data_IF_216559179475
#
_entry.id   IF_216559179475
#
_cell.length_a   1.000
_cell.length_b   1.000
_cell.length_c   1.000
_cell.angle_alpha   90.00
_cell.angle_beta   90.00
_cell.angle_gamma   90.00
#
_symmetry.space_group_name_H-M   'P 1'
#
loop_
_entity.id
_entity.type
_entity.pdbx_description
1 polymer ?
#
# COMPACT_ATOMS: atom_id res chain seq x y z
N UNK A 1 -6.80 -24.30 10.34
CA UNK A 1 -5.22 -23.61 10.50
C UNK A 1 -4.52 -23.32 11.44
N UNK A 2 -3.07 -24.20 11.43
CA UNK A 2 -2.34 -23.13 11.39
C UNK A 2 -1.24 -23.78 10.91
N UNK A 3 0.09 -23.44 10.20
CA UNK A 3 1.30 -23.34 9.91
C UNK A 3 2.27 -23.05 8.69
N UNK A 4 1.65 -21.82 8.01
CA UNK A 4 1.76 -21.62 7.16
C UNK A 4 1.33 -20.25 6.75
N UNK A 5 1.99 -19.23 5.38
CA UNK A 5 1.36 -18.26 4.94
C UNK A 5 0.30 -18.33 4.31
N UNK A 6 0.07 -19.82 3.65
CA UNK A 6 -0.72 -19.70 2.25
C UNK A 6 -2.40 -20.35 2.80
N UNK A 7 -3.48 -19.45 2.39
CA UNK A 7 -4.57 -19.74 3.02
C UNK A 7 -5.20 -21.09 2.16
N UNK A 8 -4.71 -21.51 0.83
CA UNK A 8 -5.49 -22.44 0.49
C UNK A 8 -3.96 -23.52 -0.12
N UNK A 9 -4.58 -24.03 -0.58
CA UNK A 9 -3.40 -25.49 -1.30
C UNK A 9 -2.85 -24.52 -2.44
N UNK A 10 -1.64 -25.04 -2.53
CA UNK A 10 -0.60 -24.39 -4.05
C UNK A 10 -1.49 -25.19 -5.69
N UNK A 11 -2.08 -25.88 -5.49
CA UNK A 11 -2.72 -26.97 -6.55
C UNK A 11 -3.52 -25.53 -6.98
N UNK A 12 -4.28 -24.79 -5.97
CA UNK A 12 -5.40 -24.12 -6.75
C UNK A 12 -4.80 -23.46 -7.36
N UNK A 13 -3.57 -22.62 -7.74
CA UNK A 13 -3.17 -22.11 -8.98
C UNK A 13 -3.50 -22.33 -9.95
N UNK A 14 -3.53 -23.87 -9.99
CA UNK A 14 -3.36 -24.49 -11.68
C UNK A 14 -5.05 -24.36 -12.03
N UNK A 15 -6.26 -23.55 -11.00
CA UNK A 15 -7.49 -23.46 -11.74
C UNK A 15 -7.73 -22.32 -11.85
N UNK A 16 -6.65 -21.05 -11.48
CA UNK A 16 -6.88 -20.00 -12.33
C UNK A 16 -6.46 -19.49 -13.96
N UNK A 17 -7.16 -19.22 -14.48
CA UNK A 17 -7.28 -18.52 -15.84
C UNK A 17 -6.03 -17.44 -15.85
N UNK A 18 -5.74 -16.82 -14.87
CA UNK A 18 -4.72 -15.89 -15.18
C UNK A 18 -3.79 -15.86 -14.13
N UNK A 19 -2.27 -15.99 -13.62
CA UNK A 19 -1.41 -16.14 -13.14
C UNK A 19 -0.61 -14.87 -13.21
N UNK A 20 -0.60 -14.12 -12.49
CA UNK A 20 0.21 -12.64 -12.20
C UNK A 20 1.22 -12.35 -11.65
N UNK A 21 2.46 -12.32 -11.92
CA UNK A 21 3.62 -12.06 -11.07
C UNK A 21 4.31 -11.10 -10.94
N UNK A 22 5.05 -10.11 -10.22
CA UNK A 22 5.64 -9.11 -9.93
C UNK A 22 7.13 -9.60 -10.82
N UNK A 23 7.38 -8.46 -10.90
CA UNK A 23 8.41 -7.90 -12.36
C UNK A 23 8.56 -8.94 -13.40
N UNK A 24 7.70 -9.34 -13.59
CA UNK A 24 7.33 -10.18 -14.88
C UNK A 24 6.03 -9.70 -15.76
N UNK A 25 4.95 -9.72 -15.16
CA UNK A 25 3.29 -9.13 -15.35
C UNK A 25 3.05 -8.01 -15.12
N UNK A 26 3.74 -7.56 -13.78
CA UNK A 26 3.56 -6.09 -13.27
C UNK A 26 4.16 -5.72 -12.55
N UNK A 27 4.73 -4.17 -12.37
CA UNK A 27 5.99 -3.34 -11.43
C UNK A 27 5.23 -2.85 -10.84
N UNK A 28 5.66 -2.71 -9.42
CA UNK A 28 5.20 -1.63 -8.00
C UNK A 28 5.91 0.07 -8.57
N UNK A 29 5.25 0.56 -8.54
CA UNK A 29 5.81 2.11 -8.26
C UNK A 29 5.33 2.94 -7.51
N UNK A 30 6.27 3.21 -6.62
CA UNK A 30 5.84 4.32 -5.74
C UNK A 30 6.28 5.42 -5.65
N UNK A 31 5.61 6.58 -5.40
CA UNK A 31 5.57 7.85 -5.19
C UNK A 31 5.20 8.69 -4.24
N UNK A 32 5.81 10.16 -3.76
CA UNK A 32 5.64 10.76 -2.79
C UNK A 32 4.51 11.56 -3.10
N UNK A 33 3.71 12.09 -2.58
CA UNK A 33 2.85 13.29 -2.33
C UNK A 33 3.01 14.20 -1.61
N UNK A 34 3.46 15.33 -2.03
CA UNK A 34 4.01 16.34 -1.15
C UNK A 34 4.98 16.05 -0.11
N UNK A 35 6.28 15.60 -0.94
CA UNK A 35 7.72 15.20 -0.15
C UNK A 35 8.14 16.30 0.42
N UNK A 36 8.85 16.37 1.69
CA UNK A 36 9.74 16.72 2.04
C UNK A 36 11.21 16.33 2.58
N UNK A 37 12.18 17.27 2.94
CA UNK A 37 13.13 16.67 2.77
C UNK A 37 13.64 16.03 3.89
N UNK A 38 12.79 15.83 5.22
CA UNK A 38 12.94 15.49 6.55
C UNK A 38 11.55 14.29 7.25
N UNK A 39 11.41 13.68 6.87
CA UNK A 39 10.05 12.51 7.07
C UNK A 39 10.26 11.57 8.21
N UNK A 40 9.14 11.79 8.38
CA UNK A 40 8.86 10.66 10.10
C UNK A 40 7.98 9.89 9.42
N UNK A 41 8.43 8.28 9.06
CA UNK A 41 7.42 7.43 8.65
C UNK A 41 6.81 7.04 9.63
N UNK A 42 5.25 6.95 9.71
CA UNK A 42 4.44 6.18 10.32
C UNK A 42 3.24 5.37 9.80
N UNK A 43 3.23 4.25 9.97
CA UNK A 43 2.54 3.24 9.58
C UNK A 43 1.53 2.20 10.90
N UNK A 44 0.81 1.93 10.07
CA UNK A 44 -0.16 0.88 11.39
C UNK A 44 -0.35 -0.20 10.03
N UNK A 45 0.50 -1.03 9.61
CA UNK A 45 0.39 -2.40 8.52
C UNK A 45 0.63 -3.59 8.86
N UNK A 46 -0.08 -4.86 8.82
CA UNK A 46 0.22 -6.18 8.60
C UNK A 46 1.70 -6.36 9.07
N UNK A 47 2.39 -5.42 7.65
CA UNK A 47 3.86 -6.28 7.57
C UNK A 47 4.48 -5.26 7.69
N UNK A 48 4.83 -3.96 8.09
CA UNK A 48 5.63 -2.66 8.02
C UNK A 48 7.23 -2.63 7.07
N UNK A 49 7.76 -4.00 7.92
CA UNK A 49 9.42 -4.14 6.92
C UNK A 49 9.11 -3.85 5.13
N UNK A 50 8.11 -4.44 4.73
CA UNK A 50 7.73 -4.58 3.03
C UNK A 50 7.99 -3.35 2.39
N UNK A 51 8.14 -2.34 3.74
CA UNK A 51 7.88 -0.89 2.47
C UNK A 51 9.49 -0.36 2.91
N UNK A 52 10.30 -1.04 3.50
CA UNK A 52 11.74 -0.49 3.48
C UNK A 52 12.47 -0.53 2.62
N UNK A 53 12.31 -1.58 1.48
CA UNK A 53 12.56 -0.87 0.01
C UNK A 53 12.48 0.01 -0.92
N UNK A 54 11.42 0.25 -0.72
CA UNK A 54 10.53 1.58 -1.26
C UNK A 54 10.31 2.71 -0.40
N UNK A 55 10.86 2.97 0.73
CA UNK A 55 11.30 4.13 1.00
C UNK A 55 12.37 5.34 1.17
N UNK A 56 12.07 6.27 0.47
CA UNK A 56 13.49 7.55 0.04
C UNK A 56 14.01 7.75 1.37
N UNK A 57 15.60 8.32 0.85
CA UNK A 57 16.44 8.41 1.83
C UNK A 57 16.01 9.96 3.09
N UNK A 58 15.19 9.96 2.57
CA UNK A 58 14.57 11.34 3.43
C UNK A 58 13.93 11.00 4.53
N UNK A 59 13.44 9.68 4.72
CA UNK A 59 13.28 9.45 5.97
C UNK A 59 13.63 9.17 6.99
N UNK A 60 13.54 9.93 8.10
CA UNK A 60 14.90 10.41 8.87
C UNK A 60 14.48 9.08 10.46
N UNK A 61 13.46 8.68 10.14
CA UNK A 61 13.16 7.62 11.45
C UNK A 61 11.89 6.90 10.67
N UNK A 62 11.98 5.76 11.73
CA UNK A 62 10.30 4.74 11.46
C UNK A 62 9.59 4.77 12.48
N UNK A 63 8.42 4.98 12.45
CA UNK A 63 7.47 4.73 14.08
C UNK A 63 6.46 3.50 13.27
N UNK A 64 6.85 2.01 13.69
CA UNK A 64 5.48 1.02 13.42
C UNK A 64 4.71 0.93 14.41
N UNK A 65 3.38 0.90 14.17
CA UNK A 65 2.31 0.68 15.22
C UNK A 65 1.55 -0.57 14.96
N UNK A 66 1.48 -1.55 15.55
CA UNK A 66 0.36 -2.79 15.74
C UNK A 66 -0.81 -2.55 14.48
N UNK A 67 -0.97 -3.39 13.45
CA UNK A 67 -1.97 -3.72 12.71
C UNK A 67 -3.60 -3.37 13.01
N UNK A 68 -4.13 -1.99 12.52
CA UNK A 68 -5.52 -1.20 12.89
C UNK A 68 -5.09 -0.65 14.03
N UNK A 69 -3.64 -0.76 14.99
CA UNK A 69 -4.20 0.63 15.78
C UNK A 69 -4.40 1.92 15.41
N UNK A 70 -5.32 3.12 16.11
CA UNK A 70 -5.00 4.05 16.27
C UNK A 70 -3.43 4.69 16.69
N UNK A 71 -3.49 5.86 15.87
CA UNK A 71 -2.39 6.99 16.04
C UNK A 71 -2.54 7.69 17.95
N UNK A 72 -1.59 7.51 18.35
CA UNK A 72 -1.70 8.79 19.45
C UNK A 72 -0.98 10.12 18.97
N UNK A 73 -1.68 11.33 18.34
CA UNK A 73 -1.67 12.04 18.26
C UNK A 73 0.19 12.87 18.61
N UNK A 74 -0.62 13.26 20.18
CA UNK A 74 0.68 13.66 21.30
C UNK A 74 1.71 13.06 21.29
N UNK A 75 1.75 11.41 20.70
CA UNK A 75 3.24 10.61 20.50
C UNK A 75 3.70 11.11 19.12
N UNK A 76 2.99 11.17 17.94
CA UNK A 76 3.10 11.94 16.97
C UNK A 76 3.95 13.03 16.85
N UNK A 77 3.30 13.81 17.51
CA UNK A 77 4.22 15.35 17.64
C UNK A 77 5.36 15.38 18.10
N UNK A 78 5.42 14.47 19.14
CA UNK A 78 6.47 14.70 20.28
C UNK A 78 7.57 13.99 19.20
N UNK A 79 7.50 12.83 18.53
CA UNK A 79 8.42 12.13 17.98
C UNK A 79 9.06 13.38 16.68
N UNK A 80 7.88 14.33 16.03
CA UNK A 80 8.41 14.68 14.76
C UNK A 80 9.11 15.81 15.51
N UNK A 81 8.69 16.56 15.99
CA UNK A 81 9.70 17.63 16.54
C UNK A 81 10.84 17.09 17.55
N UNK A 82 11.13 15.96 17.80
CA UNK A 82 12.60 15.69 18.48
C UNK A 82 13.18 15.05 17.51
N UNK A 83 12.67 14.86 16.50
CA UNK A 83 13.63 13.91 14.95
C UNK A 83 13.92 15.30 14.20
N UNK A 84 13.50 16.75 14.19
CA UNK A 84 13.13 17.73 13.53
C UNK A 84 12.74 16.96 12.20
N UNK A 85 11.70 16.56 12.33
CA UNK A 85 10.97 15.90 10.83
C UNK A 85 9.97 17.67 10.26
N UNK A 86 10.27 17.53 8.77
CA UNK A 86 9.11 18.36 8.41
C UNK A 86 7.95 17.97 7.75
N UNK A 87 7.59 16.16 8.05
CA UNK A 87 6.22 15.76 7.64
C UNK A 87 6.20 14.66 7.93
N UNK A 88 5.19 13.86 8.10
CA UNK A 88 4.92 12.94 8.19
C UNK A 88 4.49 11.96 7.02
N UNK A 89 5.53 11.23 6.80
CA UNK A 89 4.92 10.29 6.01
C UNK A 89 4.32 9.04 6.03
N UNK A 90 3.19 8.99 5.45
CA UNK A 90 2.04 7.78 5.66
C UNK A 90 2.02 6.97 5.01
N UNK A 91 1.05 5.99 4.69
CA UNK A 91 0.17 5.44 3.69
C UNK A 91 -0.98 6.06 3.63
N UNK A 92 -1.66 5.38 2.20
CA UNK A 92 -3.29 6.12 2.05
C UNK A 92 -4.46 5.23 3.04
N UNK A 93 -3.55 4.03 3.54
CA UNK A 93 -4.57 3.35 4.71
C UNK A 93 -4.25 3.60 6.00
N UNK A 94 -3.43 4.64 5.95
CA UNK A 94 -2.90 5.21 7.23
C UNK A 94 -3.39 6.63 7.49
N UNK A 95 -3.25 7.30 6.44
CA UNK A 95 -4.07 8.49 6.36
C UNK A 95 -5.46 8.76 6.78
N UNK A 96 -6.25 7.80 6.63
CA UNK A 96 -7.28 8.49 6.86
C UNK A 96 -7.46 8.06 8.13
N UNK A 97 -6.75 7.61 9.26
CA UNK A 97 -6.81 8.38 10.95
C UNK A 97 -5.79 9.25 11.20
N UNK A 98 -5.57 10.15 9.90
CA UNK A 98 -4.89 10.99 10.88
C UNK A 98 -5.29 12.62 10.18
N UNK A 99 -6.95 12.33 10.15
CA UNK A 99 -7.49 13.48 9.94
C UNK A 99 -7.35 15.16 10.50
N UNK A 100 -7.36 13.88 12.05
CA UNK A 100 -7.44 15.41 13.12
C UNK A 100 -6.27 16.07 13.59
N UNK A 101 -4.81 15.45 12.71
CA UNK A 101 -3.66 15.65 12.68
C UNK A 101 -3.32 17.11 12.07
N UNK A 102 -2.58 17.94 12.81
CA UNK A 102 -1.89 19.57 12.15
C UNK A 102 -0.99 19.57 11.78
N UNK A 103 -0.08 18.15 11.75
CA UNK A 103 0.99 17.90 11.43
C UNK A 103 1.30 18.24 10.00
N UNK A 104 2.33 18.78 8.97
CA UNK A 104 2.41 18.32 7.65
C UNK A 104 2.34 16.90 6.95
N UNK A 105 1.97 16.22 6.58
CA UNK A 105 1.44 15.20 5.99
C UNK A 105 2.10 15.07 4.43
N UNK A 106 3.06 13.67 4.30
CA UNK A 106 3.38 13.35 3.06
C UNK A 106 2.83 11.98 2.50
N UNK A 107 2.55 11.46 1.50
CA UNK A 107 1.64 10.26 0.83
C UNK A 107 2.54 9.55 0.22
N UNK A 108 2.91 8.52 0.90
CA UNK A 108 3.27 7.35 -0.05
C UNK A 108 2.40 6.22 -0.77
N UNK A 109 2.47 6.77 -2.06
CA UNK A 109 1.41 5.95 -3.26
C UNK A 109 2.51 5.22 -3.72
N UNK A 110 1.12 4.19 -3.97
CA UNK A 110 1.48 3.07 -4.58
C UNK A 110 0.70 2.95 -5.92
N UNK A 111 1.56 2.50 -7.28
CA UNK A 111 0.71 2.66 -8.52
C UNK A 111 1.14 0.98 -8.89
N UNK A 112 0.67 0.63 -9.29
CA UNK A 112 0.59 -0.85 -10.33
C UNK A 112 0.93 -0.34 -11.74
N UNK A 113 2.17 -0.52 -12.04
CA UNK A 113 2.42 -1.16 -14.10
C UNK A 113 1.88 -2.24 -14.64
N UNK A 114 0.73 -2.89 -14.88
CA UNK A 114 0.68 -3.81 -15.14
C UNK A 114 0.71 -4.40 -17.06
N UNK A 115 1.31 -5.08 -17.27
CA UNK A 115 1.64 -5.37 -18.87
C UNK A 115 0.65 -5.45 -19.78
N UNK A 116 0.12 -4.65 -20.95
CA UNK A 116 -0.58 -4.65 -21.59
C UNK A 116 -1.28 -6.05 -22.13
N UNK A 117 -0.14 -7.31 -22.16
CA UNK A 117 -1.35 -8.73 -22.29
C UNK A 117 -1.87 -9.13 -21.36
N UNK A 118 -1.17 -9.03 -20.11
CA UNK A 118 -1.78 -9.12 -18.62
C UNK A 118 -3.46 -8.53 -18.80
N UNK A 119 -3.49 -7.25 -19.08
CA UNK A 119 -4.93 -6.38 -19.44
C UNK A 119 -5.77 -6.89 -20.46
N UNK A 120 -5.08 -7.28 -21.65
CA UNK A 120 -5.57 -8.24 -22.76
C UNK A 120 -6.48 -9.27 -22.07
N UNK A 121 -5.84 -10.09 -21.39
CA UNK A 121 -6.02 -11.51 -21.19
C UNK A 121 -7.35 -11.07 -19.92
N UNK A 122 -7.48 -9.84 -19.32
CA UNK A 122 -8.41 -9.59 -18.46
C UNK A 122 -9.65 -9.00 -19.15
N UNK A 123 -9.44 -8.43 -19.74
CA UNK A 123 -10.36 -7.51 -21.13
C UNK A 123 -11.01 -9.09 -21.62
N UNK A 124 -10.00 -9.71 -22.29
CA UNK A 124 -10.92 -11.12 -22.99
C UNK A 124 -12.20 -12.14 -22.20
N UNK A 125 -11.29 -11.93 -20.58
CA UNK A 125 -12.29 -12.52 -19.92
C UNK A 125 -13.13 -12.26 -19.33
N UNK A 126 -12.88 -10.91 -19.06
CA UNK A 126 -14.43 -10.25 -18.54
C UNK A 126 -15.25 -9.96 -19.91
N UNK A 127 -15.31 -10.10 -21.17
CA UNK A 127 -15.91 -9.70 -22.62
C UNK A 127 -16.33 -11.49 -22.41
N UNK A 128 -15.81 -12.35 -22.21
CA UNK A 128 -16.49 -13.74 -22.88
C UNK A 128 -17.27 -14.35 -21.59
N UNK A 129 -17.72 -13.53 -20.73
CA UNK A 129 -19.05 -13.39 -19.93
C UNK A 129 -20.10 -12.57 -20.84
N UNK A 130 -21.18 -13.54 -21.50
CA UNK A 130 -22.12 -12.78 -21.79
C UNK A 130 -23.04 -11.81 -21.00
N UNK A 131 -22.94 -10.59 -21.29
CA UNK A 131 -23.13 -9.62 -19.55
C UNK A 131 -24.21 -9.76 -19.91
N UNK A 132 -24.47 -9.78 -18.49
CA UNK A 132 -26.17 -9.77 -17.62
C UNK A 132 -26.34 -8.81 -17.51
N UNK A 133 -26.42 -7.58 -18.51
CA UNK A 133 -27.01 -6.20 -19.00
C UNK A 133 -28.47 -6.69 -19.12
N UNK A 134 -29.49 -6.90 -17.59
CA UNK A 134 -30.36 -6.15 -17.37
C UNK A 134 -30.39 -4.66 -16.49
N UNK A 135 -30.55 -3.88 -16.88
CA UNK A 135 -30.78 -2.64 -16.59
C UNK A 135 -32.13 -2.62 -15.22
N UNK A 136 -31.34 -2.31 -14.19
CA UNK A 136 -32.06 -2.07 -13.14
C UNK A 136 -31.71 -0.29 -12.98
N UNK A 137 -32.60 0.55 -13.91
CA UNK A 137 -32.41 1.51 -13.98
C UNK A 137 -34.24 1.90 -12.91
#
# INVERSE_FOLDING_TARGET
MPSGLYRENIESYKEAHLVVTEDKDYKRITSITHPTKRMLLVTAIANPSRLDAFLPKEVVKKLYFRDHAPFDLELLEKEFYQNNATSLLVTSKDLVKLQDCNLPLSVLNLKLEICPKVLEEIDRYIFSYPCNTKERL
#
